data_IF_446350053351
#
_entry.id   IF_446350053351
#
_cell.length_a   1.000
_cell.length_b   1.000
_cell.length_c   1.000
_cell.angle_alpha   90.00
_cell.angle_beta   90.00
_cell.angle_gamma   90.00
#
_symmetry.space_group_name_H-M   'P 1'
#
loop_
_entity.id
_entity.type
_entity.pdbx_description
1 polymer ?
#
# COMPACT_ATOMS: atom_id res chain seq x y z
N UNK A 1 -8.03 16.19 4.25
CA UNK A 1 -7.09 15.35 5.99
C UNK A 1 -7.58 14.86 6.56
N UNK A 2 -7.21 13.23 7.56
CA UNK A 2 -7.91 12.80 8.35
C UNK A 2 -8.07 13.81 9.69
N UNK A 3 -8.87 13.29 10.36
CA UNK A 3 -9.67 11.94 10.43
C UNK A 3 -10.95 12.14 9.12
N UNK A 4 -11.12 10.68 8.68
CA UNK A 4 -12.25 10.44 7.88
C UNK A 4 -13.60 9.68 8.72
N UNK A 5 -14.91 10.43 7.90
CA UNK A 5 -16.09 10.01 8.53
C UNK A 5 -16.83 9.69 7.42
N UNK A 6 -17.13 8.42 7.35
CA UNK A 6 -18.42 7.78 6.71
C UNK A 6 -19.78 8.66 6.78
N UNK A 7 -20.47 8.78 5.98
CA UNK A 7 -21.83 8.90 6.10
C UNK A 7 -22.48 7.90 5.45
N UNK A 8 -23.94 7.99 6.03
CA UNK A 8 -25.07 7.12 6.07
C UNK A 8 -25.60 6.48 4.51
N UNK A 9 -25.17 7.43 3.69
CA UNK A 9 -25.38 7.75 1.83
C UNK A 9 -23.81 6.86 1.63
N UNK A 10 -23.01 6.61 2.54
CA UNK A 10 -21.88 5.39 1.63
C UNK A 10 -20.51 6.69 1.58
N UNK A 11 -20.68 7.97 1.05
CA UNK A 11 -20.00 9.02 1.18
C UNK A 11 -18.39 8.92 2.24
N UNK A 12 -17.81 9.24 2.36
CA UNK A 12 -16.30 9.81 2.75
C UNK A 12 -16.08 11.40 2.99
N UNK A 13 -16.12 11.59 4.09
CA UNK A 13 -15.78 13.22 4.22
C UNK A 13 -14.51 13.34 5.01
N UNK A 14 -13.31 14.17 5.22
CA UNK A 14 -12.22 14.49 6.00
C UNK A 14 -12.71 15.21 6.98
N UNK A 15 -11.68 15.60 8.06
CA UNK A 15 -12.25 16.67 8.76
C UNK A 15 -12.45 18.20 8.47
N UNK A 16 -12.14 18.40 7.64
CA UNK A 16 -13.00 20.16 7.07
C UNK A 16 -14.23 20.05 6.31
N UNK A 17 -15.04 18.80 5.85
CA UNK A 17 -16.23 18.45 5.59
C UNK A 17 -15.81 17.83 4.17
N UNK A 18 -14.81 17.92 3.62
CA UNK A 18 -14.44 17.87 2.28
C UNK A 18 -14.81 16.68 1.49
N UNK A 19 -15.26 16.14 0.39
CA UNK A 19 -16.07 14.40 0.01
C UNK A 19 -14.61 14.18 -0.30
N UNK A 20 -14.18 13.17 0.37
CA UNK A 20 -12.77 12.16 -0.40
C UNK A 20 -13.45 12.01 -1.42
N UNK A 21 -12.99 11.49 -2.82
CA UNK A 21 -12.61 10.99 -3.65
C UNK A 21 -11.56 9.64 -3.50
N UNK A 22 -11.95 8.76 -3.95
CA UNK A 22 -10.73 7.15 -3.99
C UNK A 22 -10.69 7.39 -5.18
N UNK A 23 -9.20 7.31 -5.57
CA UNK A 23 -8.74 6.82 -7.08
C UNK A 23 -9.68 5.73 -7.62
N UNK A 24 -10.06 6.07 -9.09
CA UNK A 24 -11.18 5.43 -9.46
C UNK A 24 -10.79 3.85 -9.21
N UNK A 25 -9.45 3.29 -9.83
CA UNK A 25 -9.10 2.21 -10.25
C UNK A 25 -8.57 1.39 -8.73
N UNK A 26 -9.21 2.09 -7.85
CA UNK A 26 -8.67 1.40 -6.30
C UNK A 26 -9.72 0.26 -6.22
N UNK A 27 -10.61 0.28 -6.84
CA UNK A 27 -11.87 -0.66 -6.53
C UNK A 27 -11.71 -2.35 -7.12
N UNK A 28 -10.61 -1.83 -8.55
CA UNK A 28 -10.69 -2.93 -9.22
C UNK A 28 -9.33 -3.63 -8.63
N UNK A 29 -8.22 -2.85 -8.04
CA UNK A 29 -7.01 -3.47 -7.39
C UNK A 29 -7.18 -3.99 -6.39
N UNK A 30 -8.04 -3.77 -5.35
CA UNK A 30 -8.58 -4.58 -4.18
C UNK A 30 -9.43 -5.83 -4.78
N UNK A 31 -10.55 -5.73 -5.42
CA UNK A 31 -10.84 -7.09 -6.28
C UNK A 31 -10.35 -7.94 -6.72
N UNK A 32 -8.31 -7.35 -7.20
CA UNK A 32 -7.90 -8.14 -8.32
C UNK A 32 -7.09 -9.04 -7.33
N UNK A 33 -6.87 -8.14 -6.22
CA UNK A 33 -6.11 -9.19 -5.16
C UNK A 33 -6.54 -9.93 -4.20
N UNK A 34 -7.98 -9.70 -3.88
CA UNK A 34 -8.74 -10.42 -3.20
C UNK A 34 -9.08 -11.61 -3.78
N UNK A 35 -9.42 -11.80 -5.40
CA UNK A 35 -9.28 -13.17 -6.51
C UNK A 35 -8.66 -13.48 -6.42
N UNK A 36 -7.15 -13.17 -6.22
CA UNK A 36 -6.18 -14.16 -6.06
C UNK A 36 -5.95 -14.47 -4.80
N UNK A 37 -6.46 -14.08 -3.68
CA UNK A 37 -5.76 -15.09 -2.57
C UNK A 37 -5.20 -13.81 -2.01
N UNK A 38 -4.21 -12.79 -2.22
CA UNK A 38 -3.43 -12.22 -1.57
C UNK A 38 -3.89 -11.25 -0.41
N UNK A 39 -3.24 -11.68 0.99
CA UNK A 39 -3.57 -10.99 2.36
C UNK A 39 -3.45 -9.40 1.73
N UNK A 40 -4.30 -8.70 2.02
CA UNK A 40 -4.05 -7.30 2.13
C UNK A 40 -4.52 -6.64 3.75
N UNK A 41 -3.64 -5.38 3.92
CA UNK A 41 -3.64 -4.62 5.40
C UNK A 41 -3.99 -2.80 4.76
N UNK A 42 -4.42 -2.36 5.25
CA UNK A 42 -4.78 -0.75 5.31
C UNK A 42 -3.70 -0.75 6.69
N UNK A 43 -2.28 0.25 6.01
CA UNK A 43 -1.70 0.67 7.15
C UNK A 43 -1.41 2.55 6.69
N UNK A 44 -1.99 3.17 8.05
CA UNK A 44 -1.16 4.38 8.13
C UNK A 44 -0.68 5.20 8.92
N UNK A 45 0.27 3.93 9.49
CA UNK A 45 1.29 3.77 10.18
C UNK A 45 2.12 2.73 10.13
N UNK A 46 3.33 2.32 9.43
CA UNK A 46 3.63 1.16 9.53
C UNK A 46 4.62 0.33 10.50
N UNK A 47 3.86 -0.31 11.26
CA UNK A 47 4.72 -0.91 12.70
C UNK A 47 4.58 -2.64 12.66
N UNK A 48 5.96 -2.88 13.27
CA UNK A 48 6.21 -4.39 13.20
C UNK A 48 5.14 -5.41 13.68
N UNK A 49 3.78 -5.02 13.97
CA UNK A 49 2.43 -5.52 15.00
C UNK A 49 2.24 -6.75 13.73
N UNK A 50 2.52 -6.71 12.71
CA UNK A 50 1.92 -7.72 11.52
C UNK A 50 2.61 -9.34 11.15
N UNK A 51 3.61 -9.16 12.50
CA UNK A 51 4.32 -10.36 12.09
C UNK A 51 4.87 -10.58 10.67
N UNK A 52 4.33 -9.83 9.75
CA UNK A 52 5.09 -10.51 8.68
C UNK A 52 6.89 -9.33 8.60
N UNK A 53 7.79 -10.22 8.22
CA UNK A 53 9.05 -9.74 8.02
C UNK A 53 9.24 -8.49 7.07
N UNK A 54 9.73 -6.94 6.82
CA UNK A 54 9.79 -6.00 6.10
C UNK A 54 10.13 -6.26 4.66
N UNK A 55 11.32 -7.07 4.27
CA UNK A 55 11.19 -7.60 3.23
C UNK A 55 10.39 -8.40 2.30
N UNK A 56 9.44 -8.98 2.89
CA UNK A 56 7.85 -9.66 2.65
C UNK A 56 6.71 -8.76 2.53
N UNK A 57 6.95 -7.72 2.55
CA UNK A 57 6.25 -6.40 1.78
C UNK A 57 6.10 -5.78 0.92
N UNK A 58 5.02 -5.55 -0.04
CA UNK A 58 4.94 -4.26 -0.83
C UNK A 58 4.47 -3.08 -0.16
N UNK A 59 4.14 -1.60 -1.02
CA UNK A 59 3.92 -0.40 -0.27
C UNK A 59 3.74 0.14 -1.27
N UNK A 60 2.56 0.93 -1.43
CA UNK A 60 1.95 2.07 -2.32
C UNK A 60 2.02 3.27 -1.78
N UNK A 61 2.24 4.41 -2.14
CA UNK A 61 2.46 5.64 -1.15
C UNK A 61 2.69 6.82 -1.89
N UNK A 62 2.21 7.67 -2.36
CA UNK A 62 2.01 9.12 -2.89
C UNK A 62 3.53 9.98 -2.15
N UNK A 63 3.06 10.11 -0.90
CA UNK A 63 3.77 10.79 -0.19
C UNK A 63 5.57 10.14 -0.54
N UNK A 64 6.32 11.68 -0.89
CA UNK A 64 7.99 10.58 -1.27
C UNK A 64 8.43 10.78 0.07
N UNK A 65 8.13 10.88 1.24
CA UNK A 65 8.65 10.81 2.88
C UNK A 65 8.52 9.20 3.20
N UNK A 66 7.14 8.85 3.20
CA UNK A 66 6.91 7.68 3.36
C UNK A 66 7.62 6.67 2.68
N UNK A 67 7.62 6.98 1.38
CA UNK A 67 8.71 5.54 0.42
C UNK A 67 9.57 6.23 0.58
N UNK A 68 10.68 6.87 0.96
CA UNK A 68 11.52 7.02 1.98
C UNK A 68 12.04 6.25 3.35
N UNK A 69 10.96 6.64 3.68
CA UNK A 69 11.28 6.53 4.79
C UNK A 69 10.78 4.48 5.84
N UNK A 70 10.03 4.07 4.63
CA UNK A 70 9.41 2.71 4.82
C UNK A 70 10.78 1.82 3.44
N UNK A 71 11.18 2.10 2.66
CA UNK A 71 12.34 1.86 1.93
C UNK A 71 13.44 1.61 2.76
N UNK A 72 13.58 2.49 3.94
CA UNK A 72 14.93 1.98 4.77
C UNK A 72 14.59 1.12 5.34
N UNK A 73 13.52 -0.06 5.47
CA UNK A 73 13.49 -0.53 6.27
C UNK A 73 13.41 -2.20 5.80
N UNK A 74 13.67 -2.01 4.20
CA UNK A 74 14.13 -2.91 3.81
C UNK A 74 12.38 -3.55 2.92
N UNK A 75 11.21 -2.55 2.80
CA UNK A 75 9.87 -2.65 2.39
C UNK A 75 9.84 -2.49 0.82
N UNK A 76 9.74 -3.47 -0.39
CA UNK A 76 9.55 -3.03 -1.86
C UNK A 76 8.39 -1.99 -1.94
N UNK A 77 8.99 -0.36 -1.98
CA UNK A 77 8.02 0.80 -2.26
C UNK A 77 7.95 1.50 -3.79
N UNK A 78 6.96 1.40 -4.15
CA UNK A 78 6.17 1.88 -5.62
C UNK A 78 5.58 3.29 -4.84
N UNK A 79 6.05 4.36 -5.46
CA UNK A 79 5.68 5.94 -5.28
C UNK A 79 4.15 6.25 -6.37
N UNK A 80 3.19 6.47 -5.78
CA UNK A 80 2.18 6.98 -6.36
C UNK A 80 1.84 8.08 -6.92
N UNK A 81 2.49 9.10 -7.25
CA UNK A 81 1.95 10.41 -7.42
C UNK A 81 0.41 10.84 -7.49
N UNK A 82 -0.09 9.96 -8.04
CA UNK A 82 -0.96 10.18 -9.37
C UNK A 82 -1.95 9.52 -8.32
N UNK A 83 -1.71 8.61 -8.17
CA UNK A 83 -2.68 7.31 -7.69
C UNK A 83 -2.50 6.34 -7.69
N UNK A 84 -2.92 4.86 -7.00
CA UNK A 84 -3.04 3.81 -8.05
C UNK A 84 -4.00 3.33 -9.41
N UNK A 85 -2.57 2.07 -10.10
CA UNK A 85 -3.13 1.52 -10.84
C UNK A 85 -3.39 0.67 -11.19
N UNK A 86 -3.68 -0.24 -12.14
CA UNK A 86 -3.62 -2.10 -12.32
C UNK A 86 -2.41 -1.97 -12.76
N UNK A 87 -1.92 -1.02 -13.64
CA UNK A 87 -0.09 -1.33 -14.34
C UNK A 87 0.73 -1.29 -13.26
N UNK A 88 0.81 -0.59 -11.95
CA UNK A 88 1.22 0.08 -10.85
C UNK A 88 1.32 -1.48 -10.17
N UNK A 89 0.31 -1.48 -9.97
CA UNK A 89 0.11 -2.93 -9.01
C UNK A 89 1.05 -3.88 -9.35
N UNK A 90 0.73 -4.29 -11.07
CA UNK A 90 1.36 -5.49 -11.49
C UNK A 90 2.87 -5.21 -11.81
N UNK A 91 3.49 -3.98 -11.70
CA UNK A 91 4.79 -3.47 -11.88
C UNK A 91 5.40 -3.84 -10.81
N UNK A 92 4.82 -3.32 -9.69
CA UNK A 92 5.21 -3.81 -8.06
C UNK A 92 5.61 -5.26 -7.81
N UNK A 93 4.33 -5.84 -8.02
CA UNK A 93 4.25 -7.04 -7.25
C UNK A 93 5.11 -7.93 -8.13
N UNK A 94 5.50 -7.65 -9.51
CA UNK A 94 6.81 -7.95 -10.24
C UNK A 94 7.94 -7.57 -10.04
N UNK A 95 8.22 -6.20 -9.69
CA UNK A 95 9.33 -6.27 -8.70
C UNK A 95 9.72 -6.79 -7.41
N UNK A 96 8.61 -7.10 -6.46
CA UNK A 96 8.53 -7.54 -5.23
C UNK A 96 8.69 -9.07 -5.64
N UNK A 97 8.42 -9.75 -6.17
CA UNK A 97 9.21 -11.05 -6.40
C UNK A 97 10.26 -11.14 -6.91
N UNK A 98 11.08 -10.32 -7.76
CA UNK A 98 12.56 -10.31 -8.06
C UNK A 98 13.46 -9.86 -6.79
N UNK A 99 12.79 -9.17 -5.62
CA UNK A 99 13.33 -9.04 -4.69
C UNK A 99 13.09 -10.25 -3.41
N UNK A 100 12.23 -10.47 -3.86
CA UNK A 100 12.19 -11.67 -2.34
C UNK A 100 13.15 -13.15 -2.67
N UNK A 101 13.93 -13.15 -3.91
CA UNK A 101 14.73 -14.32 -4.30
C UNK A 101 16.67 -14.19 -3.83
N UNK A 102 16.60 -12.54 -3.43
CA UNK A 102 18.36 -12.36 -2.92
C UNK A 102 18.23 -11.57 -1.36
N UNK A 103 17.98 -12.43 -0.61
CA UNK A 103 18.73 -12.23 0.81
C UNK A 103 19.61 -13.49 1.05
N UNK A 104 21.05 -13.77 1.55
CA UNK A 104 21.40 -15.05 1.80
C UNK A 104 20.98 -15.16 3.08
N UNK A 105 21.24 -16.50 3.53
CA UNK A 105 21.02 -17.09 4.60
C UNK A 105 21.89 -16.66 5.71
N UNK A 106 21.52 -16.15 6.61
CA UNK A 106 22.10 -15.73 7.86
C UNK A 106 22.54 -13.92 7.52
N UNK A 107 21.50 -13.40 8.49
CA UNK A 107 22.14 -12.49 9.62
C UNK A 107 21.03 -12.75 10.69
N UNK A 108 21.64 -13.48 11.77
CA UNK A 108 21.17 -14.14 13.56
C UNK A 108 21.49 -12.58 13.92
#
# INVERSE_FOLDING_TARGET
DPPFHKKSDGSVQDRNQRPVRLYPEVSEVLQQLDSEGIAMAAASRLNQQSGIPFHRMLFFDDESRNIRDVGMLGVVCVPVPTGMTLSLLKEGLASFAQCSDSLPANKV
#
